data_IF_322788509932
#
_entry.id   IF_322788509932
#
_cell.length_a   1.000
_cell.length_b   1.000
_cell.length_c   1.000
_cell.angle_alpha   90.00
_cell.angle_beta   90.00
_cell.angle_gamma   90.00
#
_symmetry.space_group_name_H-M   'P 1'
#
loop_
_entity.id
_entity.type
_entity.pdbx_description
1 polymer ?
#
# COMPACT_ATOMS: atom_id res chain seq x y z
N UNK A 1 75.70 -56.35 -13.53
CA UNK A 1 74.23 -56.48 -13.59
C UNK A 1 73.63 -55.97 -12.21
N UNK A 2 73.45 -54.86 -12.13
CA UNK A 2 72.51 -53.78 -11.12
C UNK A 2 71.14 -53.55 -12.04
N UNK A 3 69.76 -53.95 -11.33
CA UNK A 3 68.92 -53.16 -11.52
C UNK A 3 68.45 -52.23 -11.23
N UNK A 4 68.46 -51.31 -11.43
CA UNK A 4 67.92 -50.31 -10.72
C UNK A 4 65.90 -49.81 -10.87
N UNK A 5 65.34 -50.09 -9.40
CA UNK A 5 63.96 -50.04 -9.51
C UNK A 5 63.95 -48.65 -9.57
N UNK A 6 62.36 -48.08 -10.52
CA UNK A 6 62.46 -46.57 -10.85
C UNK A 6 61.11 -46.95 -10.02
N UNK A 7 60.88 -45.73 -8.70
CA UNK A 7 59.96 -45.30 -7.83
C UNK A 7 59.16 -44.45 -8.66
N UNK A 8 57.62 -44.42 -8.72
CA UNK A 8 57.21 -43.43 -9.50
C UNK A 8 56.36 -43.10 -8.22
N UNK A 9 56.80 -41.56 -8.50
CA UNK A 9 55.85 -40.71 -7.35
C UNK A 9 54.30 -40.83 -8.11
N UNK A 10 53.80 -41.12 -7.07
CA UNK A 10 52.34 -40.57 -7.40
C UNK A 10 51.88 -38.88 -6.53
N UNK A 11 51.73 -37.96 -7.16
CA UNK A 11 50.93 -36.67 -7.15
C UNK A 11 50.11 -36.67 -6.80
N UNK A 12 49.68 -36.99 -5.68
CA UNK A 12 47.93 -35.98 -5.26
C UNK A 12 47.40 -34.70 -5.53
N UNK A 13 46.89 -34.77 -6.52
CA UNK A 13 46.16 -33.49 -6.94
C UNK A 13 44.92 -33.29 -6.00
N UNK A 14 45.61 -32.28 -4.91
CA UNK A 14 44.94 -31.62 -4.08
C UNK A 14 43.22 -31.02 -4.57
N UNK A 15 42.09 -31.14 -4.48
CA UNK A 15 41.00 -30.96 -5.04
C UNK A 15 40.43 -29.51 -3.92
N UNK A 16 41.12 -28.27 -4.53
CA UNK A 16 40.60 -27.30 -3.76
C UNK A 16 39.33 -26.81 -3.66
N UNK A 17 38.77 -27.02 -2.37
CA UNK A 17 37.46 -26.49 -2.11
C UNK A 17 37.56 -24.85 -2.43
N UNK A 18 36.89 -24.14 -2.92
CA UNK A 18 36.12 -23.19 -3.36
C UNK A 18 35.09 -22.63 -1.93
N UNK A 19 35.80 -21.83 -1.26
CA UNK A 19 34.75 -21.17 -0.25
C UNK A 19 33.58 -20.44 -0.90
N UNK A 20 32.30 -21.06 -0.99
CA UNK A 20 31.08 -20.80 -1.65
C UNK A 20 31.40 -19.67 -1.28
N UNK A 21 31.07 -18.33 -2.35
CA UNK A 21 30.49 -16.74 -2.30
C UNK A 21 28.74 -16.76 -1.52
N UNK A 22 28.74 -16.93 -0.49
CA UNK A 22 27.93 -16.24 0.39
C UNK A 22 26.65 -15.44 -0.05
N UNK A 23 25.53 -15.67 -0.72
CA UNK A 23 24.72 -14.71 -1.06
C UNK A 23 24.24 -13.83 -0.26
N UNK A 24 25.05 -13.09 0.72
CA UNK A 24 24.18 -12.19 1.33
C UNK A 24 23.07 -11.95 1.01
N UNK A 25 21.82 -12.50 1.14
CA UNK A 25 20.30 -11.60 0.43
C UNK A 25 20.29 -10.47 1.12
N UNK A 26 20.42 -9.24 0.66
CA UNK A 26 19.67 -8.00 1.06
C UNK A 26 18.22 -8.09 1.14
N UNK A 27 17.81 -8.38 2.13
CA UNK A 27 16.93 -7.84 2.54
C UNK A 27 16.07 -6.78 2.78
N UNK A 28 15.30 -6.80 1.48
CA UNK A 28 14.28 -5.15 1.46
C UNK A 28 13.33 -5.27 2.44
N UNK A 29 13.23 -3.86 3.34
CA UNK A 29 12.15 -4.38 4.55
C UNK A 29 11.25 -2.77 4.23
N UNK A 30 10.28 -3.21 3.49
CA UNK A 30 9.09 -2.92 3.58
C UNK A 30 8.03 -1.94 4.29
N UNK A 31 8.16 -1.24 4.58
CA UNK A 31 7.13 -0.71 5.37
C UNK A 31 5.50 -1.64 4.92
N UNK A 32 4.78 -1.96 5.74
CA UNK A 32 3.72 -2.46 5.82
C UNK A 32 2.33 -1.78 6.21
N UNK A 33 1.37 -1.72 5.46
CA UNK A 33 0.44 -1.02 5.69
C UNK A 33 -0.99 -1.52 5.45
N UNK A 34 -1.75 -2.80 6.66
CA UNK A 34 -2.86 -3.66 6.96
C UNK A 34 -3.88 -3.00 7.58
N UNK A 35 -5.35 -3.00 7.18
CA UNK A 35 -5.36 -3.17 5.56
C UNK A 35 -5.31 -1.65 4.85
N UNK A 36 -4.95 -2.18 3.29
CA UNK A 36 -5.39 -0.91 2.56
C UNK A 36 -6.30 0.15 2.62
N UNK A 37 -7.81 -0.97 2.32
CA UNK A 37 -9.19 -0.51 2.57
C UNK A 37 -9.64 -0.69 3.22
N UNK A 38 -10.02 0.52 3.98
CA UNK A 38 -10.99 0.45 5.03
C UNK A 38 -12.79 0.69 4.49
N UNK A 39 -13.23 -0.10 5.09
CA UNK A 39 -14.82 0.02 4.81
C UNK A 39 -15.33 -0.22 6.76
N UNK A 40 -15.97 1.01 6.78
CA UNK A 40 -17.13 1.16 7.84
C UNK A 40 -18.42 1.06 7.67
N UNK A 41 -19.27 0.88 8.47
CA UNK A 41 -20.69 0.82 8.47
C UNK A 41 -21.75 1.11 9.51
N UNK A 42 -22.24 1.28 9.46
CA UNK A 42 -24.07 1.80 10.68
C UNK A 42 -23.30 0.53 12.29
N UNK A 43 -23.01 -0.38 11.68
CA UNK A 43 -22.69 -1.73 12.54
C UNK A 43 -21.23 -1.50 13.23
N UNK A 44 -20.43 -0.97 12.65
CA UNK A 44 -18.89 -1.07 12.19
C UNK A 44 -18.40 0.04 12.43
N UNK A 45 -18.30 0.99 13.57
CA UNK A 45 -17.89 2.49 13.48
C UNK A 45 -16.56 3.32 13.64
N UNK A 46 -16.17 1.81 14.22
CA UNK A 46 -14.07 2.03 14.34
C UNK A 46 -13.43 0.64 13.15
N UNK A 47 -12.85 1.58 12.81
CA UNK A 47 -11.53 0.61 11.96
C UNK A 47 -10.15 0.54 12.74
N UNK A 48 -9.63 0.01 12.34
CA UNK A 48 -8.22 -0.57 12.53
C UNK A 48 -7.37 -1.21 11.78
N UNK A 49 -5.89 -0.06 11.32
CA UNK A 49 -5.03 0.18 10.62
C UNK A 49 -3.63 -0.07 11.07
N UNK A 50 -2.84 -1.19 11.05
CA UNK A 50 -1.90 -1.49 11.35
C UNK A 50 -0.51 -1.17 10.95
N UNK A 51 0.34 0.18 10.69
CA UNK A 51 1.29 0.22 10.41
C UNK A 51 2.99 -0.38 10.78
N UNK A 52 3.66 -1.46 10.22
CA UNK A 52 4.57 -2.05 10.74
C UNK A 52 5.71 -1.29 10.14
N UNK A 53 6.99 -1.02 10.69
CA UNK A 53 8.35 -0.46 10.50
C UNK A 53 9.10 -1.32 10.51
N UNK A 54 9.34 -2.42 9.28
CA UNK A 54 10.74 -3.45 9.41
C UNK A 54 11.77 -2.93 9.30
N UNK A 55 12.23 -1.76 9.20
CA UNK A 55 13.78 -0.56 8.70
C UNK A 55 13.87 -0.45 10.38
N UNK A 56 15.18 -0.28 10.15
CA UNK A 56 16.50 0.31 11.36
C UNK A 56 16.44 1.56 12.13
N UNK A 57 15.06 2.39 11.27
CA UNK A 57 15.23 3.47 11.84
C UNK A 57 13.58 4.02 12.80
N UNK A 58 13.31 4.67 13.56
CA UNK A 58 12.03 5.22 13.47
C UNK A 58 11.45 6.28 12.16
N UNK A 59 9.94 5.53 12.01
CA UNK A 59 9.53 6.38 11.75
C UNK A 59 8.30 7.27 12.35
N UNK A 60 7.78 8.26 12.31
CA UNK A 60 7.15 9.18 12.48
C UNK A 60 5.78 9.87 11.48
N UNK A 61 4.70 9.10 11.29
CA UNK A 61 3.30 9.78 10.63
C UNK A 61 2.47 10.17 11.26
N UNK A 62 1.81 11.38 10.98
CA UNK A 62 0.60 12.00 10.71
C UNK A 62 0.00 11.62 9.65
N UNK A 63 -1.62 11.84 10.57
CA UNK A 63 -2.04 11.72 9.95
C UNK A 63 -3.40 12.81 9.30
N UNK A 64 -4.13 12.63 8.44
CA UNK A 64 -5.12 13.72 7.84
C UNK A 64 -6.50 12.80 7.24
N UNK A 65 -7.22 13.41 7.12
CA UNK A 65 -8.67 12.64 6.13
C UNK A 65 -9.48 13.99 5.54
N UNK A 66 -9.56 13.89 4.41
CA UNK A 66 -10.00 14.72 3.49
C UNK A 66 -11.30 13.63 3.18
N UNK A 67 -12.81 14.11 3.11
CA UNK A 67 -13.71 14.48 1.70
C UNK A 67 -13.42 14.22 0.44
N UNK A 68 -13.83 12.74 0.02
CA UNK A 68 -13.81 12.43 -1.59
C UNK A 68 -14.87 11.82 -1.98
N UNK A 69 -15.09 12.42 -2.87
CA UNK A 69 -15.58 12.00 -4.27
C UNK A 69 -15.10 12.72 -5.76
N UNK A 70 -15.96 12.08 -6.92
CA UNK A 70 -15.66 12.07 -7.89
C UNK A 70 -16.72 13.10 -8.80
N UNK A 71 -16.28 13.78 -9.38
CA UNK A 71 -16.74 14.90 -10.97
C UNK A 71 -16.73 14.34 -11.96
N UNK A 72 -17.77 13.75 -12.68
CA UNK A 72 -16.89 13.70 -14.08
C UNK A 72 -15.43 13.23 -14.28
N UNK A 73 -15.09 11.82 -13.49
CA UNK A 73 -13.83 11.17 -12.96
C UNK A 73 -12.85 11.96 -12.77
N UNK A 74 -13.04 13.35 -12.19
CA UNK A 74 -12.02 13.34 -11.52
C UNK A 74 -11.94 14.11 -10.14
N UNK A 75 -11.10 13.43 -9.31
CA UNK A 75 -10.82 13.61 -7.71
C UNK A 75 -11.48 14.43 -7.12
N UNK A 76 -12.22 14.80 -6.39
CA UNK A 76 -12.51 16.07 -5.12
C UNK A 76 -12.33 15.68 -4.26
N UNK A 77 -11.39 17.05 -3.16
CA UNK A 77 -11.23 16.50 -1.63
C UNK A 77 -11.68 17.69 -1.44
N UNK A 78 -11.60 17.70 -0.08
CA UNK A 78 -12.73 18.70 0.99
C UNK A 78 -12.09 17.73 2.45
N UNK A 79 -12.18 19.41 3.22
CA UNK A 79 -11.82 19.12 4.70
C UNK A 79 -12.66 18.92 5.15
N UNK A 80 -12.64 17.61 6.43
CA UNK A 80 -13.86 16.85 6.94
C UNK A 80 -13.99 16.81 8.36
N UNK A 81 -14.21 16.89 9.40
CA UNK A 81 -14.75 16.60 10.69
C UNK A 81 -15.57 15.14 10.92
N UNK A 82 -15.85 14.48 9.91
CA UNK A 82 -17.01 13.64 10.02
C UNK A 82 -16.04 11.87 10.55
N UNK A 83 -15.09 11.80 9.92
CA UNK A 83 -14.04 10.81 10.54
C UNK A 83 -12.68 11.62 11.10
N UNK A 84 -12.00 10.91 11.87
CA UNK A 84 -10.81 11.36 12.82
C UNK A 84 -9.97 10.24 13.45
N UNK A 85 -9.15 10.49 13.48
CA UNK A 85 -7.75 8.72 13.47
C UNK A 85 -7.27 8.92 14.82
N UNK A 86 -7.09 7.77 15.58
CA UNK A 86 -6.32 7.89 16.87
C UNK A 86 -5.00 7.01 16.90
N UNK A 87 -3.74 7.31 17.01
CA UNK A 87 -3.16 8.73 17.56
C UNK A 87 -3.40 9.48 15.71
N UNK A 88 -3.69 10.91 15.97
CA UNK A 88 -3.62 11.94 15.03
C UNK A 88 -1.85 11.82 14.33
N UNK A 89 -1.26 11.61 15.19
CA UNK A 89 0.64 11.62 14.79
C UNK A 89 1.23 10.63 15.64
N UNK A 90 2.36 9.40 15.23
CA UNK A 90 2.96 8.52 16.08
C UNK A 90 4.02 8.30 15.24
N UNK A 91 5.07 7.83 16.28
CA UNK A 91 6.50 7.31 16.11
C UNK A 91 5.92 5.89 16.23
N UNK A 92 6.95 5.06 15.31
CA UNK A 92 6.95 4.14 15.45
C UNK A 92 8.38 3.18 14.94
N UNK A 93 8.78 2.87 16.04
CA UNK A 93 9.95 2.40 16.55
C UNK A 93 10.63 1.60 15.30
N UNK A 94 11.86 1.30 15.11
CA UNK A 94 12.44 0.21 14.37
C UNK A 94 12.35 -1.26 14.73
N UNK A 95 11.59 -2.08 13.66
CA UNK A 95 10.93 -3.09 13.64
C UNK A 95 9.56 -3.34 14.53
N UNK A 96 9.00 -1.74 15.06
CA UNK A 96 8.25 -1.99 15.83
C UNK A 96 6.66 -1.66 14.89
N UNK A 97 5.33 -1.95 14.89
CA UNK A 97 3.98 -1.50 14.87
C UNK A 97 3.44 -0.37 15.23
N UNK A 98 2.22 -0.14 14.94
CA UNK A 98 1.78 1.07 15.65
C UNK A 98 -0.13 0.86 14.86
N UNK A 99 -0.97 0.49 15.66
CA UNK A 99 -2.27 0.59 15.32
C UNK A 99 -2.86 2.14 15.22
N UNK A 100 -3.65 2.56 13.95
CA UNK A 100 -4.31 3.48 13.96
C UNK A 100 -5.91 3.05 13.89
N UNK A 101 -6.56 3.95 14.80
CA UNK A 101 -7.78 3.91 14.57
C UNK A 101 -9.00 4.53 13.84
N UNK A 102 -9.54 4.31 13.14
CA UNK A 102 -10.27 5.40 12.51
C UNK A 102 -11.50 5.14 12.98
N UNK A 103 -12.32 6.55 13.29
CA UNK A 103 -13.71 6.46 13.93
C UNK A 103 -14.73 7.51 13.27
N UNK A 104 -15.60 7.31 13.41
CA UNK A 104 -16.69 8.61 13.09
C UNK A 104 -17.81 9.33 14.07
N UNK A 105 -17.67 10.57 13.93
CA UNK A 105 -18.58 11.25 15.10
C UNK A 105 -19.69 11.22 14.20
N UNK A 106 -20.09 10.98 13.09
CA UNK A 106 -21.24 11.46 12.33
C UNK A 106 -22.44 10.51 12.38
N UNK A 107 -23.70 10.55 12.78
CA UNK A 107 -24.51 9.96 12.26
C UNK A 107 -24.88 9.57 10.99
N UNK A 108 -25.11 8.06 10.86
CA UNK A 108 -24.93 7.55 9.35
C UNK A 108 -25.99 8.33 8.20
N UNK A 109 -25.27 8.54 7.59
CA UNK A 109 -26.06 9.14 5.87
C UNK A 109 -27.10 7.77 5.74
N UNK A 110 -27.65 7.94 4.68
CA UNK A 110 -28.49 7.23 3.64
C UNK A 110 -27.73 6.62 2.69
N UNK A 111 -26.94 7.89 2.10
CA UNK A 111 -26.04 7.31 1.20
C UNK A 111 -24.18 6.98 1.50
N UNK A 112 -23.96 6.48 1.09
CA UNK A 112 -22.63 6.03 0.89
C UNK A 112 -21.54 7.60 1.04
N UNK A 113 -20.12 7.54 2.33
CA UNK A 113 -19.71 8.63 2.08
C UNK A 113 -18.03 8.26 2.16
N UNK A 114 -17.28 9.01 1.01
CA UNK A 114 -15.94 8.37 0.41
C UNK A 114 -15.16 9.02 1.16
N UNK A 115 -13.76 8.55 1.84
CA UNK A 115 -12.81 10.05 2.32
C UNK A 115 -11.44 9.26 1.83
N UNK A 116 -10.52 9.85 2.25
CA UNK A 116 -8.87 9.91 2.10
C UNK A 116 -8.28 9.57 3.34
N UNK A 117 -7.72 8.13 3.60
CA UNK A 117 -6.83 9.05 4.98
C UNK A 117 -5.52 8.51 4.31
N UNK A 118 -4.71 9.85 4.82
CA UNK A 118 -3.29 10.09 4.64
C UNK A 118 -2.69 9.86 5.63
N UNK A 119 -1.66 9.31 5.64
CA UNK A 119 -0.39 8.94 6.32
C UNK A 119 0.99 9.35 5.88
N UNK A 120 0.97 10.97 6.05
CA UNK A 120 1.84 11.51 5.70
C UNK A 120 3.48 11.05 6.35
N UNK A 121 4.58 10.87 6.30
CA UNK A 121 5.97 10.63 6.87
C UNK A 121 6.25 11.82 7.07
N UNK A 122 6.56 12.41 8.41
CA UNK A 122 7.12 13.55 8.86
C UNK A 122 8.90 13.22 9.58
N UNK A 123 9.07 12.39 9.74
CA UNK A 123 10.36 11.65 10.54
C UNK A 123 11.22 12.77 10.01
N UNK A 124 11.62 13.11 8.80
CA UNK A 124 12.83 14.27 9.04
C UNK A 124 12.75 15.09 9.93
N UNK A 125 11.03 15.96 9.70
CA UNK A 125 11.00 17.40 10.58
C UNK A 125 11.55 17.23 12.02
N UNK A 126 11.63 16.78 12.70
CA UNK A 126 12.56 16.71 13.76
C UNK A 126 14.03 16.61 13.62
N UNK A 127 14.40 16.05 12.67
CA UNK A 127 15.85 15.29 12.86
C UNK A 127 16.48 17.31 12.35
N UNK A 128 17.61 17.63 13.50
CA UNK A 128 18.51 18.53 13.31
C UNK A 128 19.01 18.73 11.62
N UNK A 129 19.07 19.71 11.28
CA UNK A 129 19.63 19.27 9.97
C UNK A 129 21.35 19.38 9.79
N UNK A 130 21.64 18.23 9.27
CA UNK A 130 23.16 17.56 9.63
C UNK A 130 23.59 18.52 8.13
N UNK A 131 24.91 19.16 8.23
CA UNK A 131 25.80 19.82 6.66
C UNK A 131 25.71 18.64 6.09
N UNK A 132 25.29 18.77 5.31
CA UNK A 132 25.47 17.75 4.04
C UNK A 132 26.84 18.11 3.49
N UNK A 133 27.65 16.90 4.00
CA UNK A 133 28.79 16.50 3.21
C UNK A 133 28.71 15.11 2.06
N UNK A 134 27.98 14.92 1.92
CA UNK A 134 26.71 13.75 1.17
C UNK A 134 25.70 14.03 0.60
N UNK A 135 25.66 13.98 -0.86
CA UNK A 135 24.53 13.93 -1.57
C UNK A 135 23.75 12.98 -1.16
N UNK A 136 23.07 13.25 -0.46
CA UNK A 136 21.85 11.88 0.17
C UNK A 136 20.33 11.87 -0.90
N UNK A 137 19.71 11.50 -1.28
CA UNK A 137 18.22 11.28 -1.86
C UNK A 137 17.25 11.06 -0.61
N UNK A 138 16.74 12.17 -0.05
CA UNK A 138 15.51 11.80 0.65
C UNK A 138 14.27 11.50 0.22
N UNK A 139 14.00 10.27 0.43
CA UNK A 139 12.67 10.11 -0.29
C UNK A 139 11.42 10.08 0.64
N UNK A 140 10.21 10.87 0.60
CA UNK A 140 8.93 10.96 1.97
C UNK A 140 8.70 9.79 0.64
N UNK A 141 7.77 8.95 1.56
CA UNK A 141 6.10 8.34 0.74
C UNK A 141 5.20 8.55 1.91
N UNK A 142 4.16 8.96 1.24
CA UNK A 142 2.90 9.29 1.98
C UNK A 142 1.72 8.13 1.32
N UNK A 143 1.11 7.95 2.41
CA UNK A 143 -0.07 6.67 1.90
C UNK A 143 -0.99 7.13 1.67
N UNK A 144 -1.73 6.65 0.83
CA UNK A 144 -3.13 7.35 0.93
C UNK A 144 -4.09 5.71 0.73
N UNK A 145 -5.14 6.11 1.62
CA UNK A 145 -5.69 5.03 1.98
C UNK A 145 -7.54 5.12 1.68
N UNK A 146 -8.40 4.83 0.72
CA UNK A 146 -9.63 5.04 0.64
C UNK A 146 -10.03 4.35 1.81
N UNK A 147 -11.33 5.46 2.62
CA UNK A 147 -12.30 4.98 3.42
C UNK A 147 -13.62 4.91 3.03
N UNK A 148 -14.42 4.19 2.64
CA UNK A 148 -15.84 4.16 2.37
C UNK A 148 -16.57 3.44 4.42
N UNK A 149 -17.51 4.25 3.98
CA UNK A 149 -18.69 4.91 5.18
C UNK A 149 -19.83 4.05 4.65
N UNK A 150 -20.26 2.87 4.08
CA UNK A 150 -21.85 2.52 3.71
C UNK A 150 -22.54 2.76 4.11
N UNK A 151 -23.94 3.24 3.46
CA UNK A 151 -25.20 3.11 3.37
C UNK A 151 -26.01 1.97 4.27
N UNK A 152 -27.32 2.60 4.61
CA UNK A 152 -27.72 0.90 4.86
C UNK A 152 -28.23 0.44 3.85
N UNK A 153 -27.58 0.95 2.29
CA UNK A 153 -28.22 0.15 1.32
C UNK A 153 -27.32 -0.86 1.18
N UNK A 154 -27.75 -1.41 -0.31
CA UNK A 154 -27.26 -2.10 -0.99
C UNK A 154 -26.62 -2.07 -2.54
N UNK A 155 -25.64 -2.36 -2.78
CA UNK A 155 -25.24 -2.49 -4.56
C UNK A 155 -26.51 -2.71 -4.89
N UNK A 156 -26.99 -1.93 -6.44
CA UNK A 156 -27.31 -2.38 -7.25
C UNK A 156 -26.61 -2.04 -8.83
N UNK A 157 -26.53 -3.11 -9.34
CA UNK A 157 -25.63 -3.27 -10.43
C UNK A 157 -26.37 -4.03 -11.35
N UNK A 158 -26.77 -3.09 -12.56
CA UNK A 158 -27.05 -3.40 -14.11
C UNK A 158 -26.16 -3.58 -14.64
N UNK A 159 -25.75 -4.27 -15.90
CA UNK A 159 -24.80 -4.74 -17.08
C UNK A 159 -25.90 -4.55 -18.12
N UNK A 160 -25.57 -4.50 -19.13
CA UNK A 160 -26.03 -4.06 -20.65
C UNK A 160 -24.94 -4.10 -21.57
N UNK A 161 -25.10 -5.49 -22.70
CA UNK A 161 -24.53 -5.20 -24.04
C UNK A 161 -24.98 -4.34 -24.81
N UNK A 162 -24.22 -3.78 -25.11
CA UNK A 162 -24.17 -2.85 -26.50
C UNK A 162 -23.43 -2.62 -27.60
N UNK A 163 -23.65 -1.62 -28.67
CA UNK A 163 -22.27 -1.08 -29.26
C UNK A 163 -21.75 -0.42 -28.09
N UNK A 164 -20.41 -0.49 -28.64
CA UNK A 164 -19.48 0.36 -27.96
C UNK A 164 -19.73 2.10 -28.70
N UNK A 165 -20.01 3.06 -27.87
CA UNK A 165 -20.79 4.64 -28.50
C UNK A 165 -19.42 4.92 -28.62
N UNK A 166 -18.17 4.92 -27.50
CA UNK A 166 -17.15 6.13 -27.59
C UNK A 166 -15.62 5.49 -28.35
N UNK A 167 -15.57 4.48 -28.64
CA UNK A 167 -14.47 3.80 -29.70
C UNK A 167 -14.64 3.75 -30.95
N UNK A 168 -13.93 4.91 -31.34
CA UNK A 168 -13.60 5.01 -32.84
C UNK A 168 -12.66 3.81 -33.24
N UNK A 169 -11.81 3.95 -32.32
CA UNK A 169 -10.25 2.91 -32.79
C UNK A 169 -10.53 1.35 -32.40
N UNK A 170 -11.80 0.98 -32.32
CA UNK A 170 -11.89 -0.58 -31.56
C UNK A 170 -12.61 -1.29 -33.41
N UNK A 171 -11.98 -2.87 -33.68
CA UNK A 171 -13.13 -3.67 -34.45
C UNK A 171 -14.17 -3.04 -34.34
N UNK A 172 -14.65 -3.63 -36.09
CA UNK A 172 -16.11 -3.57 -36.26
C UNK A 172 -17.10 -4.80 -36.02
N UNK A 173 -16.41 -5.57 -34.83
CA UNK A 173 -17.17 -6.73 -34.18
C UNK A 173 -16.63 -6.91 -32.78
N UNK A 174 -16.32 -5.53 -32.25
CA UNK A 174 -16.48 -5.40 -30.58
C UNK A 174 -17.54 -4.89 -29.87
N UNK A 175 -17.82 -6.19 -29.23
CA UNK A 175 -19.40 -5.44 -28.04
C UNK A 175 -18.57 -5.25 -26.79
N UNK A 176 -19.44 -3.77 -26.11
CA UNK A 176 -19.38 -3.12 -24.93
C UNK A 176 -20.37 -3.87 -23.91
N UNK A 177 -19.46 -4.12 -22.55
CA UNK A 177 -20.55 -3.68 -21.54
C UNK A 177 -20.47 -2.83 -20.65
N UNK A 178 -21.87 -2.51 -20.92
CA UNK A 178 -22.00 -0.89 -19.90
C UNK A 178 -22.61 -1.46 -18.28
N UNK A 179 -21.67 -0.90 -17.69
CA UNK A 179 -22.18 -0.89 -16.13
C UNK A 179 -22.63 -0.38 -15.52
N UNK A 180 -23.88 -0.20 -14.72
CA UNK A 180 -24.42 1.30 -14.62
C UNK A 180 -24.81 0.83 -12.86
N UNK A 181 -24.15 1.31 -11.59
CA UNK A 181 -24.62 1.22 -10.47
C UNK A 181 -25.74 1.88 -10.27
N UNK A 182 -26.47 1.74 -9.54
CA UNK A 182 -28.20 2.30 -9.63
C UNK A 182 -28.18 2.55 -8.00
N UNK A 183 -27.58 1.54 -7.15
CA UNK A 183 -27.47 1.85 -5.60
C UNK A 183 -26.38 2.65 -5.02
N UNK A 184 -26.65 2.63 -3.40
CA UNK A 184 -26.29 3.73 -2.87
C UNK A 184 -24.90 3.41 -2.40
N UNK A 185 -24.06 2.26 -3.04
CA UNK A 185 -22.97 1.97 -2.53
C UNK A 185 -22.04 1.65 -3.87
N UNK A 186 -20.65 1.83 -3.60
CA UNK A 186 -19.59 1.41 -4.64
C UNK A 186 -19.74 0.12 -4.50
N UNK A 187 -19.43 -0.27 -6.22
CA UNK A 187 -19.13 -1.53 -6.56
C UNK A 187 -17.58 -1.92 -6.96
N UNK A 188 -17.00 -2.75 -6.67
CA UNK A 188 -15.85 -3.19 -6.75
C UNK A 188 -15.67 -4.24 -7.99
N UNK A 189 -15.50 -3.82 -9.72
CA UNK A 189 -15.61 -5.29 -10.59
C UNK A 189 -13.78 -5.86 -10.46
N UNK A 190 -13.91 -7.18 -9.58
CA UNK A 190 -12.75 -8.02 -9.42
C UNK A 190 -12.37 -8.45 -10.97
N UNK A 191 -13.56 -9.13 -11.68
CA UNK A 191 -13.42 -9.39 -13.23
C UNK A 191 -14.28 -9.44 -14.27
N UNK A 192 -13.74 -9.40 -15.05
CA UNK A 192 -15.08 -9.74 -16.65
C UNK A 192 -14.71 -10.63 -17.15
#
# INVERSE_FOLDING_TARGET
>A
MRLQRIRSAVACMGLGVLPGLGLWGCTAHALTISPVLVEMSPARRVASITISNPGDRPLTFQTQVLAWNQTSGVDRYADTDELFVVPPIAEIAAGGSQIFRVTTRTRLSTEEHAYRLIFEDVSDVAAPAQPAENTAIHIRVNHDLPVFMAAAGKPRLSARLGPCADATDLPARTGCVRLDNEGSRYLRVKSL
#
